data_IF_880906488243
#
_entry.id   IF_880906488243
#
_cell.length_a   1.000
_cell.length_b   1.000
_cell.length_c   1.000
_cell.angle_alpha   90.00
_cell.angle_beta   90.00
_cell.angle_gamma   90.00
#
_symmetry.space_group_name_H-M   'P 1'
#
loop_
_entity.id
_entity.type
_entity.pdbx_description
1 polymer ?
#
# COMPACT_ATOMS: atom_id res chain seq x y z
N UNK A 1 9.18 19.42 -20.08
CA UNK A 1 8.65 18.56 -19.85
C UNK A 1 9.50 18.25 -18.39
N UNK A 2 8.45 18.16 -17.23
CA UNK A 2 9.17 18.25 -15.84
C UNK A 2 9.80 16.86 -15.28
N UNK A 3 11.01 16.75 -14.86
CA UNK A 3 11.84 15.93 -14.34
C UNK A 3 12.08 15.80 -12.80
N UNK A 4 11.86 14.80 -12.02
CA UNK A 4 12.38 14.71 -10.76
C UNK A 4 14.15 14.68 -10.45
N UNK A 5 14.24 14.95 -9.69
CA UNK A 5 15.74 14.87 -9.35
C UNK A 5 16.37 13.71 -8.46
N UNK A 6 17.77 13.33 -8.66
CA UNK A 6 17.98 12.11 -8.43
C UNK A 6 17.73 11.47 -7.13
N UNK A 7 17.92 12.84 -5.79
CA UNK A 7 17.51 13.07 -4.45
C UNK A 7 15.91 12.56 -4.52
N UNK A 8 14.89 13.49 -5.00
CA UNK A 8 13.73 12.74 -4.78
C UNK A 8 13.69 11.25 -5.42
N UNK A 9 14.47 10.78 -6.60
CA UNK A 9 13.91 9.22 -6.86
C UNK A 9 14.52 8.60 -5.56
N UNK A 10 16.06 9.00 -5.10
CA UNK A 10 16.33 7.50 -4.02
C UNK A 10 15.67 8.14 -2.79
N UNK A 11 14.58 9.08 -2.67
CA UNK A 11 13.55 9.02 -1.28
C UNK A 11 12.14 8.26 -1.63
N UNK A 12 12.47 8.21 -2.92
CA UNK A 12 10.90 7.84 -3.10
C UNK A 12 10.32 6.14 -2.47
N UNK A 13 9.52 6.32 -2.05
CA UNK A 13 8.78 5.30 -1.03
C UNK A 13 8.83 3.86 -2.25
N UNK A 14 8.35 4.39 -3.63
CA UNK A 14 8.35 2.69 -4.71
C UNK A 14 9.95 2.65 -4.97
N UNK A 15 10.99 3.50 -4.49
CA UNK A 15 12.95 2.70 -4.68
C UNK A 15 12.96 2.00 -3.77
N UNK A 16 12.44 2.67 -2.05
CA UNK A 16 12.34 1.82 -1.19
C UNK A 16 12.46 0.26 -1.18
N UNK A 17 10.96 0.34 -1.54
CA UNK A 17 10.02 -1.10 -1.44
C UNK A 17 10.80 -1.98 -2.80
N UNK A 18 10.77 -1.18 -3.64
CA UNK A 18 11.54 -2.05 -4.74
C UNK A 18 13.32 -2.50 -4.81
N UNK A 19 13.76 -1.81 -4.11
CA UNK A 19 15.11 -2.41 -3.54
C UNK A 19 14.87 -3.42 -2.07
N UNK A 20 13.86 -2.94 -1.38
CA UNK A 20 13.98 -3.82 -0.07
C UNK A 20 13.48 -5.24 -0.58
N UNK A 21 12.55 -5.44 -2.08
CA UNK A 21 11.85 -6.42 -2.48
C UNK A 21 13.31 -7.38 -3.39
N UNK A 22 14.44 -6.64 -3.80
CA UNK A 22 14.86 -7.57 -4.65
C UNK A 22 14.34 -6.75 -5.92
N UNK A 23 13.42 -5.92 -6.21
CA UNK A 23 13.15 -5.72 -7.83
C UNK A 23 13.53 -4.84 -8.23
N UNK A 24 13.37 -4.14 -9.69
CA UNK A 24 13.91 -3.26 -10.33
C UNK A 24 13.38 -1.93 -9.67
N UNK A 25 14.61 -0.72 -10.01
CA UNK A 25 14.35 0.45 -9.01
C UNK A 25 14.09 1.52 -10.31
N UNK A 26 14.38 0.88 -11.19
CA UNK A 26 13.72 1.77 -13.06
C UNK A 26 12.03 1.13 -13.01
N UNK A 27 11.19 2.50 -12.87
CA UNK A 27 9.96 2.53 -12.16
C UNK A 27 8.65 1.26 -13.84
N UNK A 28 9.40 1.43 -15.01
CA UNK A 28 9.24 0.40 -15.95
C UNK A 28 9.05 -0.50 -16.15
N UNK A 29 10.80 -0.64 -15.43
CA UNK A 29 10.90 -2.78 -15.20
C UNK A 29 9.88 -2.99 -14.32
N UNK A 30 9.62 -2.08 -13.18
CA UNK A 30 8.82 -2.61 -11.96
C UNK A 30 7.56 -2.83 -12.26
N UNK A 31 7.03 -2.05 -12.99
CA UNK A 31 5.54 -1.97 -13.85
C UNK A 31 5.91 -2.93 -14.64
N UNK A 32 5.99 -3.36 -15.58
CA UNK A 32 6.20 -4.91 -16.53
C UNK A 32 6.11 -5.87 -15.07
N UNK A 33 7.13 -5.59 -14.03
CA UNK A 33 6.92 -7.06 -13.35
C UNK A 33 5.80 -7.06 -12.99
N UNK A 34 5.39 -6.18 -12.24
CA UNK A 34 4.34 -6.16 -11.46
C UNK A 34 3.06 -6.68 -12.00
N UNK A 35 3.26 -6.33 -13.35
CA UNK A 35 1.64 -6.65 -14.44
C UNK A 35 1.79 -8.60 -14.66
N UNK A 36 3.00 -8.60 -15.06
CA UNK A 36 3.36 -9.71 -15.02
C UNK A 36 3.41 -11.01 -14.12
N UNK A 37 3.58 -10.68 -13.10
CA UNK A 37 3.64 -11.67 -11.95
C UNK A 37 2.81 -10.59 -11.11
N UNK A 38 1.45 -10.56 -11.18
CA UNK A 38 0.62 -10.05 -9.96
C UNK A 38 0.43 -10.65 -8.97
N UNK A 39 0.55 -12.24 -9.04
CA UNK A 39 0.30 -13.04 -7.95
C UNK A 39 1.87 -12.23 -6.61
N UNK A 40 2.95 -12.53 -7.37
CA UNK A 40 4.16 -12.22 -6.50
C UNK A 40 4.40 -10.59 -6.31
N UNK A 41 3.84 -9.78 -7.04
CA UNK A 41 3.44 -8.13 -6.48
C UNK A 41 2.35 -8.11 -5.54
N UNK A 42 1.40 -8.43 -5.48
CA UNK A 42 0.62 -8.57 -4.22
C UNK A 42 0.93 -9.13 -3.05
N UNK A 43 1.74 -10.12 -3.37
CA UNK A 43 2.10 -10.64 -1.88
C UNK A 43 3.70 -9.81 -1.69
N UNK A 44 4.44 -9.34 -2.35
CA UNK A 44 5.09 -8.15 -2.00
C UNK A 44 4.31 -6.97 -1.06
N UNK A 45 3.60 -6.47 -1.51
CA UNK A 45 2.66 -5.46 -1.37
C UNK A 45 2.20 -6.21 0.18
N UNK A 46 1.64 -6.89 0.30
CA UNK A 46 1.07 -7.39 1.69
C UNK A 46 2.16 -7.26 2.85
N UNK A 47 3.54 -8.12 2.86
CA UNK A 47 4.61 -8.02 3.41
C UNK A 47 5.04 -6.46 3.97
N UNK A 48 5.17 -5.66 2.41
CA UNK A 48 5.63 -4.22 2.53
C UNK A 48 4.82 -3.81 3.42
N UNK A 49 3.46 -3.43 3.84
CA UNK A 49 2.69 -2.89 4.47
C UNK A 49 2.09 -3.70 5.75
N UNK A 50 2.82 -5.18 5.94
CA UNK A 50 3.05 -5.28 7.46
C UNK A 50 1.17 -6.07 7.65
N UNK A 51 0.69 -6.44 6.67
CA UNK A 51 -0.88 -6.55 6.56
C UNK A 51 -0.95 -7.89 7.59
N UNK A 52 -1.97 -7.72 8.49
CA UNK A 52 -1.96 -8.87 9.75
C UNK A 52 -3.07 -9.84 8.83
N UNK A 53 -2.46 -11.15 9.36
CA UNK A 53 -2.79 -12.44 9.36
C UNK A 53 -2.51 -13.31 7.75
N UNK A 54 -2.88 -14.36 7.63
CA UNK A 54 -2.57 -15.18 6.41
C UNK A 54 -3.63 -15.49 5.64
N UNK A 55 -2.95 -16.20 4.78
CA UNK A 55 -4.34 -16.27 3.28
C UNK A 55 -3.11 -17.48 2.83
N UNK A 56 -4.46 -18.47 1.94
CA UNK A 56 -3.99 -19.09 1.68
C UNK A 56 -3.51 -19.43 0.24
N UNK A 57 -3.37 -18.67 -0.77
CA UNK A 57 -2.56 -17.66 -2.32
C UNK A 57 -3.26 -16.51 -2.39
N UNK A 58 -2.42 -15.75 -2.94
CA UNK A 58 -2.83 -14.29 -3.18
C UNK A 58 -3.93 -14.23 -4.25
N UNK A 59 -4.16 -15.13 -5.17
CA UNK A 59 -4.89 -15.31 -6.48
C UNK A 59 -5.61 -16.26 -6.41
N UNK A 60 -6.59 -16.55 -6.13
CA UNK A 60 -7.83 -17.88 -6.47
C UNK A 60 -8.00 -18.07 -7.81
N UNK A 61 -9.10 -17.25 -8.18
CA UNK A 61 -9.11 -16.94 -9.07
C UNK A 61 -8.90 -15.86 -10.36
N UNK A 62 -8.55 -15.79 -11.50
CA UNK A 62 -8.02 -14.70 -12.36
C UNK A 62 -9.49 -14.13 -12.95
N UNK A 63 -10.20 -15.07 -13.62
CA UNK A 63 -11.33 -14.66 -14.10
C UNK A 63 -11.61 -13.51 -13.81
N UNK A 64 -12.70 -12.31 -14.77
CA UNK A 64 -12.91 -11.43 -14.65
C UNK A 64 -14.92 -11.10 -15.29
N UNK A 65 -15.65 -11.57 -14.83
CA UNK A 65 -15.85 -10.95 -13.40
C UNK A 65 -15.37 -11.63 -12.47
N UNK A 66 -15.30 -11.39 -10.78
CA UNK A 66 -15.23 -12.57 -9.68
C UNK A 66 -13.81 -12.61 -9.62
N UNK A 67 -12.64 -12.41 -9.98
CA UNK A 67 -11.33 -12.43 -9.16
C UNK A 67 -11.50 -12.33 -8.01
N UNK A 68 -10.88 -13.55 -7.01
CA UNK A 68 -11.10 -13.98 -6.06
C UNK A 68 -9.31 -13.85 -5.20
N UNK A 69 -9.24 -12.62 -4.51
CA UNK A 69 -8.03 -12.11 -4.16
C UNK A 69 -8.23 -12.66 -2.43
N UNK A 70 -6.91 -13.22 -2.21
CA UNK A 70 -6.52 -13.70 -0.86
C UNK A 70 -7.44 -14.35 -0.21
N UNK A 71 -7.96 -15.72 -1.06
CA UNK A 71 -8.86 -16.83 -0.35
C UNK A 71 -8.40 -17.03 1.11
N UNK A 72 -8.84 -17.40 2.05
CA UNK A 72 -9.09 -17.42 3.79
C UNK A 72 -8.20 -16.49 4.33
N UNK A 73 -7.86 -15.57 3.85
CA UNK A 73 -7.47 -13.90 4.24
C UNK A 73 -8.67 -13.67 5.64
N UNK A 74 -8.46 -13.23 6.40
CA UNK A 74 -9.47 -12.67 7.57
C UNK A 74 -8.37 -11.24 8.26
N UNK A 75 -8.76 -10.20 7.81
CA UNK A 75 -8.24 -8.81 8.03
C UNK A 75 -9.28 -7.85 8.54
N UNK A 76 -9.09 -6.66 9.19
CA UNK A 76 -9.42 -5.76 9.96
C UNK A 76 -9.11 -4.64 9.53
N UNK A 77 -10.06 -3.58 8.67
CA UNK A 77 -9.57 -3.01 7.96
C UNK A 77 -9.37 -1.66 9.17
N UNK A 78 -9.98 -1.35 9.98
CA UNK A 78 -10.19 -0.19 10.91
C UNK A 78 -8.55 -0.79 11.91
N UNK A 79 -8.69 -1.61 12.34
CA UNK A 79 -7.46 -2.28 12.98
C UNK A 79 -6.58 -2.15 12.34
N UNK A 80 -5.99 -2.19 11.13
CA UNK A 80 -5.05 -2.22 10.80
C UNK A 80 -4.59 -0.57 10.04
N UNK A 81 -5.59 0.23 9.97
CA UNK A 81 -5.70 1.49 9.62
C UNK A 81 -4.96 2.56 10.95
N UNK A 82 -5.13 1.94 12.43
CA UNK A 82 -5.20 2.15 13.54
C UNK A 82 -3.62 1.77 13.65
N UNK A 83 -3.35 0.65 13.49
CA UNK A 83 -1.76 -0.24 14.07
C UNK A 83 -1.10 1.20 14.08
N UNK A 84 -0.62 0.62 15.22
CA UNK A 84 1.05 1.21 15.56
C UNK A 84 0.61 2.98 15.51
N UNK A 85 -0.64 3.13 15.64
CA UNK A 85 -0.95 4.84 16.16
C UNK A 85 -0.81 5.40 16.97
N UNK A 86 -0.84 6.45 17.92
CA UNK A 86 -0.74 6.87 19.23
C UNK A 86 -1.61 7.37 19.58
N UNK A 87 -2.45 7.17 20.56
CA UNK A 87 -3.83 7.39 20.82
C UNK A 87 -4.40 8.99 20.71
N UNK A 88 -2.62 9.39 20.84
CA UNK A 88 -3.00 11.04 21.29
C UNK A 88 -2.17 11.49 20.34
N UNK A 89 -2.62 11.38 19.02
CA UNK A 89 -1.89 11.89 17.76
C UNK A 89 -3.01 12.14 16.98
N UNK A 90 -3.17 13.40 16.41
CA UNK A 90 -4.65 13.66 15.79
C UNK A 90 -4.78 13.15 14.12
N UNK A 91 -5.92 12.65 14.42
CA UNK A 91 -6.07 11.34 13.17
C UNK A 91 -6.87 12.16 12.05
N UNK A 92 -7.76 13.40 12.76
CA UNK A 92 -9.10 13.82 11.53
C UNK A 92 -8.40 15.12 12.34
N UNK A 93 -8.34 16.05 11.03
CA UNK A 93 -8.48 17.39 11.24
C UNK A 93 -9.59 17.79 10.55
N UNK A 94 -10.69 18.57 10.97
CA UNK A 94 -11.84 18.99 10.34
C UNK A 94 -11.65 20.44 10.21
N UNK A 95 -12.65 21.15 9.46
CA UNK A 95 -12.62 22.25 9.64
C UNK A 95 -14.32 22.04 8.98
N UNK A 96 -15.05 23.98 9.42
CA UNK A 96 -16.34 23.79 8.12
C UNK A 96 -16.36 25.17 8.50
N UNK A 97 -17.00 25.77 7.50
CA UNK A 97 -17.44 27.39 6.91
C UNK A 97 -19.30 27.67 7.82
N UNK A 98 -20.10 26.68 8.43
CA UNK A 98 -21.78 26.74 8.93
C UNK A 98 -20.96 26.56 10.39
N UNK A 99 -19.66 26.23 10.86
CA UNK A 99 -19.76 26.55 12.66
C UNK A 99 -18.56 26.98 12.97
N UNK A 100 -19.11 27.41 13.84
CA UNK A 100 -17.90 28.21 14.81
C UNK A 100 -16.61 27.48 15.09
N UNK A 101 -15.39 27.74 15.25
CA UNK A 101 -14.10 27.16 15.42
C UNK A 101 -14.24 26.93 16.90
N UNK A 102 -14.46 25.38 17.09
CA UNK A 102 -14.90 24.64 18.60
C UNK A 102 -12.76 24.63 18.55
N UNK A 103 -12.48 24.80 19.73
CA UNK A 103 -11.38 24.43 20.86
C UNK A 103 -10.73 23.05 20.53
N UNK A 104 -9.62 22.56 20.15
CA UNK A 104 -9.60 21.01 19.65
C UNK A 104 -8.95 20.55 21.98
#
# INVERSE_FOLDING_TARGET
MWTPSPERIERAAITAFARKHGLPEDYDALWRWSVEDVGRFWAAIWEHFGVDGSYDRVLGSRTMPGATWFPGARVNYAAHTFKDKPGDRVAIRHRSESRALGAW
#
